data_IF_175408674091
#
_entry.id   IF_175408674091
#
_cell.length_a   1.000
_cell.length_b   1.000
_cell.length_c   1.000
_cell.angle_alpha   90.00
_cell.angle_beta   90.00
_cell.angle_gamma   90.00
#
_symmetry.space_group_name_H-M   'P 1'
#
loop_
_entity.id
_entity.type
_entity.pdbx_description
1 polymer ?
#
# COMPACT_ATOMS: atom_id res chain seq x y z
N UNK A 1 -37.97 65.90 -30.00
CA UNK A 1 -37.25 65.26 -30.63
C UNK A 1 -36.90 63.90 -31.11
N UNK A 2 -36.75 63.86 -32.37
CA UNK A 2 -37.53 62.00 -32.92
C UNK A 2 -36.00 61.02 -32.09
N UNK A 3 -35.42 60.37 -32.86
CA UNK A 3 -35.82 59.49 -34.36
C UNK A 3 -35.68 57.79 -33.86
N UNK A 4 -37.34 56.90 -34.48
CA UNK A 4 -37.20 56.50 -35.58
C UNK A 4 -36.20 55.61 -36.80
N UNK A 5 -36.50 54.19 -36.54
CA UNK A 5 -36.71 53.70 -37.84
C UNK A 5 -35.24 52.92 -38.06
N UNK A 6 -35.44 51.94 -38.82
CA UNK A 6 -35.07 50.67 -39.12
C UNK A 6 -34.13 50.09 -40.51
N UNK A 7 -33.63 49.47 -40.67
CA UNK A 7 -33.89 48.59 -42.20
C UNK A 7 -33.42 46.91 -42.40
N UNK A 8 -33.65 45.67 -42.48
CA UNK A 8 -34.37 44.93 -43.19
C UNK A 8 -33.30 44.57 -44.83
N UNK A 9 -33.39 43.63 -45.45
CA UNK A 9 -33.14 42.60 -46.50
C UNK A 9 -31.75 42.53 -47.35
N UNK A 10 -31.23 41.61 -47.22
CA UNK A 10 -32.08 40.61 -48.77
C UNK A 10 -32.22 39.24 -49.07
N UNK A 11 -32.77 38.79 -49.75
CA UNK A 11 -32.98 37.25 -49.75
C UNK A 11 -32.12 37.08 -51.39
N UNK A 12 -32.28 35.95 -51.34
CA UNK A 12 -32.52 35.29 -52.72
C UNK A 12 -30.81 34.66 -53.77
N UNK A 13 -30.78 33.04 -53.97
CA UNK A 13 -31.55 31.95 -54.95
C UNK A 13 -30.78 31.79 -55.74
N UNK A 14 -30.09 31.24 -56.78
CA UNK A 14 -30.78 30.20 -56.94
C UNK A 14 -29.75 30.07 -58.44
N UNK A 15 -29.03 28.31 -58.51
CA UNK A 15 -28.76 27.62 -59.65
C UNK A 15 -29.06 26.58 -59.79
N UNK A 16 -30.28 25.86 -60.90
CA UNK A 16 -30.28 23.87 -60.72
C UNK A 16 -29.46 24.28 -62.19
N UNK A 17 -28.66 23.02 -62.35
CA UNK A 17 -29.16 21.77 -63.59
C UNK A 17 -28.24 20.74 -63.33
N UNK A 18 -29.09 19.36 -62.93
CA UNK A 18 -29.38 18.12 -63.70
C UNK A 18 -28.33 17.62 -64.63
N UNK A 19 -28.22 16.53 -64.64
CA UNK A 19 -28.42 15.77 -65.41
C UNK A 19 -28.24 14.46 -65.17
N UNK A 20 -29.37 12.87 -65.25
CA UNK A 20 -29.33 11.53 -65.43
C UNK A 20 -28.55 10.93 -65.53
N UNK A 21 -27.92 9.88 -65.00
CA UNK A 21 -27.48 8.48 -65.62
C UNK A 21 -28.44 7.42 -64.97
N UNK A 22 -29.08 6.43 -65.84
CA UNK A 22 -29.74 5.27 -65.17
C UNK A 22 -28.80 4.33 -64.98
N UNK A 23 -29.14 3.22 -64.32
CA UNK A 23 -29.33 1.53 -64.50
C UNK A 23 -27.66 1.15 -63.80
N UNK A 24 -28.04 0.35 -62.72
CA UNK A 24 -28.35 -0.97 -63.34
C UNK A 24 -28.35 -1.48 -61.63
N UNK A 25 -29.54 -2.61 -61.77
CA UNK A 25 -29.87 -3.56 -60.63
C UNK A 25 -28.84 -4.76 -60.23
N UNK A 26 -27.87 -4.78 -59.76
CA UNK A 26 -27.32 -5.95 -58.92
C UNK A 26 -27.59 -6.38 -57.74
N UNK A 27 -28.89 -7.18 -57.86
CA UNK A 27 -28.65 -8.83 -56.78
C UNK A 27 -27.80 -8.62 -55.63
N UNK A 28 -28.32 -8.60 -54.58
CA UNK A 28 -28.35 -9.66 -53.57
C UNK A 28 -27.23 -9.79 -53.12
N UNK A 29 -26.86 -9.68 -52.13
CA UNK A 29 -25.54 -9.31 -50.96
C UNK A 29 -26.39 -9.48 -49.36
N UNK A 30 -26.66 -10.12 -48.39
CA UNK A 30 -27.07 -10.38 -47.39
C UNK A 30 -25.20 -10.67 -46.67
N UNK A 31 -24.91 -9.15 -47.08
CA UNK A 31 -23.54 -9.34 -45.36
C UNK A 31 -24.41 -8.46 -44.54
N UNK A 32 -24.95 -10.11 -43.73
CA UNK A 32 -25.55 -9.78 -42.53
C UNK A 32 -23.63 -9.39 -41.51
N UNK A 33 -23.36 -8.53 -40.82
CA UNK A 33 -21.98 -7.73 -39.63
C UNK A 33 -21.87 -9.54 -40.18
N UNK A 34 -20.56 -10.11 -40.49
CA UNK A 34 -19.82 -11.03 -39.75
C UNK A 34 -19.61 -10.84 -38.53
N UNK A 35 -20.37 -11.38 -37.42
CA UNK A 35 -20.34 -11.48 -35.96
C UNK A 35 -18.67 -12.56 -35.92
N UNK A 36 -18.23 -11.97 -36.18
CA UNK A 36 -16.92 -12.60 -35.40
C UNK A 36 -17.38 -13.15 -34.11
N UNK A 37 -17.25 -14.17 -34.23
CA UNK A 37 -17.21 -15.51 -32.87
C UNK A 37 -16.47 -14.66 -31.74
N UNK A 38 -16.09 -13.31 -30.84
CA UNK A 38 -15.25 -13.19 -30.34
C UNK A 38 -15.93 -14.48 -29.33
N UNK A 39 -14.52 -14.61 -28.78
CA UNK A 39 -13.68 -15.65 -28.45
C UNK A 39 -14.12 -15.21 -26.78
N UNK A 40 -14.88 -15.64 -26.16
CA UNK A 40 -15.24 -15.31 -24.54
C UNK A 40 -14.78 -15.85 -23.87
N UNK A 41 -13.74 -15.37 -22.47
CA UNK A 41 -12.65 -15.91 -21.93
C UNK A 41 -13.09 -15.68 -20.67
N UNK A 42 -13.28 -16.38 -19.42
CA UNK A 42 -13.01 -16.64 -18.25
C UNK A 42 -11.93 -15.85 -17.69
N UNK A 43 -12.07 -14.97 -16.90
CA UNK A 43 -10.72 -14.24 -16.46
C UNK A 43 -11.36 -14.52 -14.50
N UNK A 44 -9.50 -14.46 -14.32
CA UNK A 44 -9.76 -14.96 -12.45
C UNK A 44 -8.78 -14.36 -11.85
N UNK A 45 -9.44 -13.36 -11.00
CA UNK A 45 -8.72 -12.31 -10.18
C UNK A 45 -8.55 -12.60 -8.74
N UNK A 46 -7.22 -12.74 -8.71
CA UNK A 46 -7.33 -12.99 -6.71
C UNK A 46 -6.82 -11.13 -6.35
N UNK A 47 -7.89 -10.84 -5.15
CA UNK A 47 -7.54 -9.28 -5.26
C UNK A 47 -7.29 -9.36 -3.57
N UNK A 48 -6.18 -8.83 -2.92
CA UNK A 48 -5.88 -8.44 -1.58
C UNK A 48 -6.78 -6.78 -1.52
N UNK A 49 -7.09 -6.63 -0.44
CA UNK A 49 -8.29 -5.87 -0.16
C UNK A 49 -8.01 -5.44 1.31
N UNK A 50 -7.96 -3.77 1.90
CA UNK A 50 -8.26 -3.53 3.67
C UNK A 50 -9.52 -4.54 4.11
N UNK A 51 -8.84 -4.43 5.78
CA UNK A 51 -10.10 -5.49 6.62
C UNK A 51 -11.37 -5.23 6.05
N UNK A 52 -11.53 -3.93 6.44
CA UNK A 52 -13.31 -3.33 6.29
C UNK A 52 -13.65 -3.60 4.83
N UNK A 53 -12.70 -3.96 3.68
CA UNK A 53 -13.46 -3.87 2.44
C UNK A 53 -14.82 -5.22 2.60
N UNK A 54 -15.80 -5.50 1.73
CA UNK A 54 -16.61 -6.07 2.18
C UNK A 54 -16.64 -6.55 0.52
N UNK A 55 -17.27 -7.82 0.34
CA UNK A 55 -17.41 -8.03 -1.08
C UNK A 55 -18.23 -8.04 -1.70
N UNK A 56 -19.25 -6.81 -1.46
CA UNK A 56 -20.46 -6.23 -1.57
C UNK A 56 -19.62 -5.26 -2.29
N UNK A 57 -18.92 -4.34 -1.14
CA UNK A 57 -18.07 -3.44 -2.27
C UNK A 57 -17.29 -3.78 -3.61
N UNK A 58 -16.23 -4.78 -3.47
CA UNK A 58 -15.40 -5.21 -4.94
C UNK A 58 -16.69 -5.37 -5.77
N UNK A 59 -17.67 -5.92 -5.22
CA UNK A 59 -18.73 -6.53 -6.46
C UNK A 59 -18.78 -5.46 -7.24
N UNK A 60 -19.86 -4.32 -6.47
CA UNK A 60 -19.87 -2.89 -6.99
C UNK A 60 -18.92 -2.09 -7.77
N UNK A 61 -17.28 -2.33 -7.34
CA UNK A 61 -16.62 -1.63 -8.56
C UNK A 61 -16.62 -2.58 -9.23
N UNK A 62 -16.41 -4.04 -9.22
CA UNK A 62 -16.28 -4.25 -10.81
C UNK A 62 -17.63 -4.14 -11.68
N UNK A 63 -18.90 -4.15 -10.89
CA UNK A 63 -20.28 -3.84 -11.95
C UNK A 63 -19.97 -2.09 -12.30
N UNK A 64 -19.85 -1.22 -11.76
CA UNK A 64 -19.03 0.07 -12.31
C UNK A 64 -18.28 0.02 -13.11
N UNK A 65 -17.34 -0.51 -13.14
CA UNK A 65 -16.47 -0.66 -13.81
C UNK A 65 -16.50 -0.83 -15.66
N UNK A 66 -17.50 -2.23 -15.16
CA UNK A 66 -18.26 -3.00 -16.16
C UNK A 66 -18.92 -2.13 -17.24
N UNK A 67 -19.77 -1.17 -16.80
CA UNK A 67 -20.89 -0.08 -16.83
C UNK A 67 -20.19 1.10 -17.60
N UNK A 68 -19.30 1.42 -17.02
CA UNK A 68 -18.47 2.17 -17.47
C UNK A 68 -17.18 2.23 -18.77
N UNK A 69 -17.36 0.20 -19.40
CA UNK A 69 -17.00 0.22 -20.32
C UNK A 69 -17.45 -0.73 -21.46
N UNK A 70 -18.95 -0.29 -21.15
CA UNK A 70 -20.23 -0.92 -21.92
C UNK A 70 -19.62 -0.97 -23.61
N UNK A 71 -19.49 -1.63 -24.24
CA UNK A 71 -19.39 -1.51 -25.72
C UNK A 71 -17.83 -1.93 -26.02
N UNK A 72 -16.90 -1.64 -25.19
CA UNK A 72 -15.33 -1.64 -25.27
C UNK A 72 -15.40 -3.35 -24.61
N UNK A 73 -15.59 -3.03 -23.41
CA UNK A 73 -15.63 -4.77 -22.65
C UNK A 73 -17.31 -5.13 -21.90
N UNK A 74 -17.38 -6.12 -22.45
CA UNK A 74 -18.89 -6.84 -22.04
C UNK A 74 -17.95 -7.80 -20.92
N UNK A 75 -18.39 -8.03 -20.05
CA UNK A 75 -18.46 -9.35 -18.74
C UNK A 75 -20.11 -9.87 -18.30
N UNK A 76 -20.34 -10.72 -18.74
CA UNK A 76 -21.13 -10.97 -18.50
C UNK A 76 -21.91 -11.28 -17.15
N UNK A 77 -20.71 -11.53 -16.40
CA UNK A 77 -21.36 -12.18 -14.71
C UNK A 77 -19.80 -12.18 -14.17
N UNK A 78 -20.32 -11.45 -12.59
CA UNK A 78 -19.47 -11.03 -11.92
C UNK A 78 -18.95 -11.68 -11.02
N UNK A 79 -18.19 -13.44 -10.59
CA UNK A 79 -18.28 -14.17 -8.95
C UNK A 79 -17.44 -13.38 -8.13
N UNK A 80 -17.79 -13.08 -6.84
CA UNK A 80 -17.02 -12.81 -5.78
C UNK A 80 -16.82 -13.65 -5.00
N UNK A 81 -15.53 -14.84 -4.33
CA UNK A 81 -15.71 -15.19 -3.28
C UNK A 81 -14.56 -14.77 -2.80
N UNK A 82 -15.04 -14.86 -1.19
CA UNK A 82 -13.58 -14.68 0.28
C UNK A 82 -12.80 -16.03 -0.12
N UNK A 83 -11.51 -15.78 -0.03
CA UNK A 83 -10.95 -16.56 0.16
C UNK A 83 -9.73 -16.23 1.62
N UNK A 84 -9.25 -16.95 1.54
CA UNK A 84 -8.32 -17.35 2.84
C UNK A 84 -7.20 -16.48 2.26
N UNK A 85 -6.52 -15.45 3.56
CA UNK A 85 -4.94 -14.47 2.45
C UNK A 85 -3.82 -15.80 2.29
N UNK A 86 -3.69 -16.68 2.97
CA UNK A 86 -2.93 -17.72 2.64
C UNK A 86 -3.02 -18.53 1.18
N UNK A 87 -4.41 -18.59 0.86
CA UNK A 87 -4.51 -19.17 -0.74
C UNK A 87 -4.06 -17.81 -1.31
N UNK A 88 -4.43 -16.51 -1.08
CA UNK A 88 -3.84 -15.20 -1.65
C UNK A 88 -2.65 -15.24 -1.91
N UNK A 89 -1.79 -15.47 -0.89
CA UNK A 89 -0.08 -15.77 -1.42
C UNK A 89 0.68 -17.00 -2.04
N UNK A 90 -0.29 -17.70 -1.93
CA UNK A 90 0.04 -18.59 -2.66
C UNK A 90 0.16 -18.79 -4.16
N UNK A 91 -1.65 -18.33 -3.97
CA UNK A 91 -1.88 -17.93 -5.90
C UNK A 91 -0.87 -16.76 -6.13
N UNK A 92 -0.35 -15.86 -5.55
CA UNK A 92 0.65 -14.92 -6.01
C UNK A 92 1.62 -15.37 -6.10
N UNK A 93 2.23 -16.55 -5.02
CA UNK A 93 3.62 -17.07 -5.41
C UNK A 93 4.05 -17.89 -6.78
N UNK A 94 2.58 -18.45 -7.23
CA UNK A 94 2.61 -19.48 -8.05
C UNK A 94 2.83 -18.22 -9.52
N UNK A 95 1.86 -17.23 -9.78
CA UNK A 95 2.00 -16.41 -10.96
C UNK A 95 3.39 -15.82 -10.68
N UNK A 96 3.87 -15.29 -9.61
CA UNK A 96 4.71 -15.02 -9.89
C UNK A 96 6.48 -15.91 -10.17
N UNK A 97 6.50 -16.99 -9.77
CA UNK A 97 7.45 -18.03 -10.38
C UNK A 97 6.74 -18.31 -11.30
N UNK A 98 5.76 -18.20 -12.65
CA UNK A 98 5.18 -18.22 -13.76
C UNK A 98 6.07 -17.30 -14.48
N UNK A 99 6.23 -16.17 -14.09
CA UNK A 99 6.92 -15.10 -14.79
C UNK A 99 8.10 -14.35 -14.88
N UNK A 100 8.77 -15.47 -13.93
CA UNK A 100 10.30 -15.33 -13.87
C UNK A 100 10.54 -14.37 -13.37
N UNK A 101 10.29 -13.77 -12.15
CA UNK A 101 10.58 -13.40 -10.84
C UNK A 101 11.65 -13.50 -10.35
N UNK A 102 12.16 -13.57 -10.38
CA UNK A 102 13.65 -13.20 -9.27
C UNK A 102 13.04 -13.45 -8.18
N UNK A 103 13.43 -14.84 -7.60
CA UNK A 103 12.93 -15.67 -6.36
C UNK A 103 13.38 -14.29 -5.60
N UNK A 104 13.01 -13.42 -5.00
CA UNK A 104 14.01 -12.24 -3.74
C UNK A 104 15.10 -13.40 -3.63
N UNK A 105 16.15 -12.98 -3.90
CA UNK A 105 16.95 -13.63 -2.97
C UNK A 105 16.68 -13.21 -1.76
N UNK A 106 17.08 -14.27 -1.09
CA UNK A 106 17.28 -14.19 0.70
C UNK A 106 17.94 -13.46 1.11
N UNK A 107 18.62 -12.30 1.58
CA UNK A 107 19.42 -11.78 1.89
C UNK A 107 20.06 -12.63 3.02
N UNK A 108 21.33 -13.26 2.96
CA UNK A 108 21.25 -14.08 4.14
C UNK A 108 21.47 -13.01 5.38
N UNK A 109 20.98 -13.21 6.14
CA UNK A 109 20.60 -12.21 7.50
C UNK A 109 19.13 -11.59 8.19
N UNK A 110 18.24 -12.29 7.22
CA UNK A 110 17.05 -11.49 7.09
C UNK A 110 16.24 -11.37 8.72
N UNK A 111 15.31 -11.16 9.00
CA UNK A 111 14.98 -11.07 10.36
C UNK A 111 13.88 -12.34 10.12
N UNK A 112 13.05 -12.69 11.40
CA UNK A 112 12.60 -13.55 11.93
C UNK A 112 11.15 -13.50 10.43
N UNK A 113 10.32 -14.52 9.98
CA UNK A 113 9.46 -14.04 9.07
C UNK A 113 8.36 -14.96 9.46
N UNK A 114 7.15 -13.79 9.44
CA UNK A 114 5.50 -14.70 10.04
C UNK A 114 5.11 -15.32 8.69
N UNK A 115 4.36 -15.88 8.38
CA UNK A 115 4.02 -15.74 6.96
C UNK A 115 2.62 -17.19 7.06
N UNK A 116 1.71 -17.13 6.15
CA UNK A 116 0.61 -18.20 6.44
C UNK A 116 1.35 -19.71 5.79
N UNK A 117 0.75 -20.45 6.71
CA UNK A 117 1.36 -22.07 5.68
C UNK A 117 0.52 -22.43 4.96
N UNK A 118 0.84 -22.35 3.76
CA UNK A 118 0.16 -23.14 2.46
C UNK A 118 -0.90 -23.86 2.68
N UNK A 119 -2.02 -23.61 2.53
CA UNK A 119 -3.07 -25.22 2.05
C UNK A 119 -3.61 -25.79 3.83
N UNK A 120 -3.33 -24.91 5.10
CA UNK A 120 -3.73 -25.17 6.15
C UNK A 120 -4.50 -23.70 6.98
N UNK A 121 -5.96 -24.00 6.82
CA UNK A 121 -6.34 -22.68 7.68
C UNK A 121 -5.55 -22.02 8.64
N UNK A 122 -5.42 -20.60 9.36
CA UNK A 122 -5.17 -20.78 10.16
C UNK A 122 -3.88 -21.03 10.91
N UNK A 123 -3.00 -21.64 10.24
CA UNK A 123 -1.66 -21.76 10.59
C UNK A 123 -0.46 -20.46 9.80
N UNK A 124 0.16 -20.56 10.34
CA UNK A 124 1.28 -19.51 10.35
C UNK A 124 2.76 -19.84 10.51
N UNK A 125 3.51 -20.43 9.54
CA UNK A 125 4.88 -20.55 9.48
C UNK A 125 5.81 -19.61 9.93
N UNK A 126 6.54 -19.45 11.58
CA UNK A 126 7.77 -18.54 11.80
C UNK A 126 8.42 -19.33 11.40
N UNK A 127 9.65 -18.34 10.63
CA UNK A 127 10.84 -18.80 10.53
C UNK A 127 11.88 -18.02 11.28
N UNK A 128 12.45 -18.76 12.17
CA UNK A 128 13.85 -18.06 12.48
C UNK A 128 14.97 -17.36 12.16
N UNK A 129 15.06 -18.18 10.82
CA UNK A 129 16.44 -17.97 10.04
C UNK A 129 17.55 -18.64 9.89
N UNK A 130 17.94 -19.08 10.74
CA UNK A 130 19.18 -20.55 11.53
C UNK A 130 18.39 -21.57 11.75
N UNK A 131 18.89 -22.71 11.22
CA UNK A 131 18.74 -24.15 11.86
C UNK A 131 18.85 -24.64 13.48
N UNK A 132 20.21 -23.80 14.10
CA UNK A 132 19.81 -24.20 15.15
C UNK A 132 19.38 -23.23 16.04
N UNK A 133 18.13 -22.24 15.57
CA UNK A 133 17.61 -21.65 16.47
C UNK A 133 16.29 -22.52 16.94
N UNK A 134 15.95 -22.03 18.39
CA UNK A 134 14.61 -22.53 18.38
C UNK A 134 13.79 -21.21 19.29
N UNK A 135 12.82 -21.89 19.55
CA UNK A 135 11.95 -21.01 20.82
C UNK A 135 10.88 -22.27 21.14
N UNK A 136 10.69 -21.73 22.53
CA UNK A 136 9.72 -22.57 23.50
C UNK A 136 8.57 -22.34 23.23
N UNK A 137 8.08 -21.04 23.02
CA UNK A 137 6.86 -20.58 23.03
C UNK A 137 6.63 -18.82 22.60
N UNK A 138 5.69 -18.56 21.87
CA UNK A 138 5.20 -17.74 21.50
C UNK A 138 4.15 -16.70 22.51
N UNK A 139 4.05 -15.46 22.30
CA UNK A 139 2.87 -14.67 23.52
C UNK A 139 2.22 -13.73 22.18
N UNK A 140 1.11 -14.00 21.60
CA UNK A 140 -0.01 -13.73 20.90
C UNK A 140 -0.72 -12.40 21.27
N UNK A 141 -0.64 -11.35 20.98
CA UNK A 141 -2.04 -10.34 21.18
C UNK A 141 -3.22 -9.88 20.17
N UNK A 142 -4.48 -10.46 20.89
CA UNK A 142 -5.19 -10.57 19.87
C UNK A 142 -6.63 -8.92 19.99
N UNK A 143 -7.07 -8.90 18.82
CA UNK A 143 -7.89 -7.97 18.46
C UNK A 143 -8.69 -8.08 19.39
N UNK A 144 -9.33 -6.78 20.18
CA UNK A 144 -10.53 -7.45 21.02
C UNK A 144 -11.96 -7.55 20.07
N UNK A 145 -12.78 -8.80 20.33
CA UNK A 145 -13.55 -9.42 19.49
C UNK A 145 -15.15 -8.14 19.69
N UNK A 146 -14.79 -7.40 20.93
CA UNK A 146 -16.46 -6.73 21.08
C UNK A 146 -16.02 -5.36 20.50
N UNK A 147 -14.61 -4.84 19.96
CA UNK A 147 -14.62 -3.69 19.46
C UNK A 147 -15.31 -2.19 19.99
N UNK A 148 -14.91 -2.84 21.67
CA UNK A 148 -14.85 -1.06 22.43
C UNK A 148 -13.42 -0.67 23.00
N UNK A 149 -12.86 0.05 22.84
CA UNK A 149 -11.87 1.01 23.06
C UNK A 149 -11.32 0.45 24.81
N UNK A 150 -12.13 0.62 25.54
CA UNK A 150 -11.76 0.61 27.10
C UNK A 150 -11.44 -1.52 27.80
N UNK A 151 -11.65 -2.63 26.68
CA UNK A 151 -11.42 -3.82 26.91
C UNK A 151 -9.88 -4.19 26.70
N UNK A 152 -9.51 -4.59 28.24
CA UNK A 152 -8.06 -5.09 28.09
C UNK A 152 -7.32 -5.65 26.78
N UNK A 153 -6.30 -5.61 26.22
CA UNK A 153 -5.81 -6.22 25.57
C UNK A 153 -5.69 -8.02 25.83
N UNK A 154 -6.02 -8.68 24.98
CA UNK A 154 -5.91 -10.45 25.13
C UNK A 154 -4.94 -10.66 24.82
N UNK A 155 -3.63 -10.98 26.15
CA UNK A 155 -2.73 -11.85 25.35
C UNK A 155 -2.97 -13.17 25.51
N UNK A 156 -2.09 -13.99 24.33
CA UNK A 156 -2.27 -15.73 24.34
C UNK A 156 -1.00 -16.21 24.60
N UNK A 157 -0.60 -16.95 25.69
CA UNK A 157 0.61 -17.28 25.45
C UNK A 157 0.63 -19.10 24.98
N UNK A 158 1.42 -19.26 23.88
CA UNK A 158 1.48 -20.57 23.13
C UNK A 158 2.50 -21.13 23.36
N UNK A 159 3.05 -22.69 23.79
CA UNK A 159 4.20 -23.14 24.12
C UNK A 159 4.57 -24.13 23.05
N UNK A 160 5.67 -24.58 22.90
CA UNK A 160 6.09 -25.38 21.93
C UNK A 160 5.27 -26.90 22.57
N UNK A 161 6.28 -27.92 23.40
CA UNK A 161 5.29 -28.91 23.71
C UNK A 161 4.97 -28.51 24.82
N UNK A 162 4.10 -27.44 25.48
CA UNK A 162 3.39 -27.40 26.40
C UNK A 162 1.67 -27.51 26.51
N UNK A 163 1.11 -27.38 27.63
CA UNK A 163 -0.58 -27.72 27.01
C UNK A 163 -0.81 -25.94 27.16
N UNK A 164 -1.66 -26.01 25.60
CA UNK A 164 -1.83 -24.81 24.81
C UNK A 164 -3.13 -24.54 25.31
N UNK A 165 -3.79 -23.13 25.25
CA UNK A 165 -5.23 -23.00 25.20
C UNK A 165 -6.19 -23.85 23.77
N UNK A 166 -7.24 -24.22 23.99
CA UNK A 166 -7.72 -24.65 23.14
C UNK A 166 -7.85 -24.19 21.37
N UNK A 167 -7.56 -24.86 20.69
CA UNK A 167 -7.65 -24.69 19.35
C UNK A 167 -6.16 -23.87 18.91
N UNK A 168 -5.11 -23.63 20.08
CA UNK A 168 -3.76 -23.29 19.21
C UNK A 168 -2.70 -24.48 19.59
N UNK A 169 -2.11 -23.95 18.97
CA UNK A 169 -0.62 -25.00 19.14
C UNK A 169 0.69 -24.31 18.05
N UNK A 170 1.77 -24.49 18.81
CA UNK A 170 3.09 -24.20 18.29
C UNK A 170 4.21 -25.50 18.16
N UNK A 171 3.94 -26.09 16.90
CA UNK A 171 4.79 -26.76 16.53
C UNK A 171 6.36 -26.93 15.67
N UNK A 172 7.12 -27.56 16.28
CA UNK A 172 8.76 -27.61 15.59
C UNK A 172 8.30 -27.94 13.99
N UNK A 173 8.27 -27.42 13.27
CA UNK A 173 8.15 -28.25 11.72
C UNK A 173 9.83 -28.68 11.21
N UNK A 174 10.79 -28.17 11.36
CA UNK A 174 12.14 -28.20 10.54
C UNK A 174 12.96 -27.54 12.00
N UNK A 175 14.08 -27.68 11.65
CA UNK A 175 15.12 -26.81 12.32
C UNK A 175 14.87 -25.32 11.87
N UNK A 176 15.19 -24.37 13.13
CA UNK A 176 14.86 -22.92 12.50
C UNK A 176 13.17 -22.87 12.39
N UNK A 177 12.42 -23.49 12.63
CA UNK A 177 10.87 -23.25 11.84
C UNK A 177 9.90 -24.11 12.48
N UNK A 178 8.88 -22.87 12.81
CA UNK A 178 8.06 -23.53 13.59
C UNK A 178 6.35 -23.28 12.98
N UNK A 179 5.32 -23.77 13.29
CA UNK A 179 3.97 -23.80 12.55
C UNK A 179 3.33 -23.49 14.06
N UNK A 180 2.44 -22.36 14.04
CA UNK A 180 1.83 -21.86 14.70
C UNK A 180 0.31 -21.71 14.71
N UNK A 181 -0.79 -22.27 14.86
CA UNK A 181 -2.00 -22.59 14.37
C UNK A 181 -2.79 -21.92 15.54
N UNK A 182 -3.98 -21.02 15.22
CA UNK A 182 -4.69 -20.95 15.70
C UNK A 182 -6.02 -20.68 15.69
N UNK A 183 -6.83 -20.49 16.93
CA UNK A 183 -8.57 -21.08 16.52
C UNK A 183 -8.95 -20.03 15.08
N UNK A 184 -9.88 -20.64 14.74
CA UNK A 184 -10.73 -20.30 13.54
C UNK A 184 -11.61 -18.70 13.58
N UNK A 185 -11.33 -18.01 13.71
CA UNK A 185 -11.66 -16.47 13.20
C UNK A 185 -11.34 -15.31 14.07
N UNK A 186 -10.21 -16.10 15.22
CA UNK A 186 -8.93 -14.99 15.55
C UNK A 186 -8.21 -14.83 15.06
N UNK A 187 -8.24 -12.91 14.99
CA UNK A 187 -7.30 -11.93 14.11
C UNK A 187 -6.53 -11.10 15.34
N UNK A 188 -5.17 -11.79 15.20
CA UNK A 188 -4.28 -11.67 16.12
C UNK A 188 -3.66 -10.40 15.08
N UNK A 189 -3.04 -9.07 16.77
CA UNK A 189 -2.62 -7.85 16.25
C UNK A 189 -1.05 -8.03 16.33
N UNK A 190 -0.18 -8.70 17.00
CA UNK A 190 1.33 -8.56 17.16
C UNK A 190 1.54 -9.92 18.19
N UNK A 191 2.71 -10.45 17.84
CA UNK A 191 3.41 -11.64 18.53
C UNK A 191 5.08 -11.29 18.88
N UNK A 192 5.25 -11.93 19.89
CA UNK A 192 6.36 -11.86 20.89
C UNK A 192 6.83 -13.67 21.01
N UNK A 193 8.65 -13.25 20.95
CA UNK A 193 8.54 -14.99 21.34
C UNK A 193 10.24 -14.42 21.60
N UNK A 194 11.04 -15.22 22.45
CA UNK A 194 12.31 -15.48 22.29
C UNK A 194 13.19 -16.47 21.55
N UNK A 195 14.26 -16.23 21.03
CA UNK A 195 14.99 -16.80 19.94
C UNK A 195 15.96 -18.00 20.92
N UNK A 196 16.36 -18.76 20.92
CA UNK A 196 17.66 -19.34 21.47
C UNK A 196 17.85 -20.09 20.50
N UNK A 197 19.55 -19.68 20.70
CA UNK A 197 20.68 -20.02 19.72
C UNK A 197 21.18 -21.55 20.33
N UNK A 198 21.48 -22.46 19.23
CA UNK A 198 22.28 -23.51 20.57
C UNK A 198 23.32 -23.82 19.25
N UNK A 199 24.33 -23.11 19.23
CA UNK A 199 25.05 -23.32 18.47
C UNK A 199 26.26 -24.76 18.82
N UNK A 200 26.21 -25.13 19.73
CA UNK A 200 26.93 -27.05 20.30
C UNK A 200 27.93 -25.83 21.43
N UNK A 201 28.24 -24.17 21.66
CA UNK A 201 28.62 -23.84 23.12
C UNK A 201 28.19 -23.75 24.28
N UNK A 202 28.66 -23.88 25.70
CA UNK A 202 28.12 -24.05 26.95
C UNK A 202 27.00 -22.75 27.17
N UNK A 203 26.62 -22.10 26.46
CA UNK A 203 25.73 -21.16 26.86
C UNK A 203 24.74 -21.07 25.40
N UNK A 204 23.58 -21.13 25.96
CA UNK A 204 22.51 -20.97 24.78
C UNK A 204 22.38 -19.06 24.90
N UNK A 205 22.70 -18.67 23.42
CA UNK A 205 22.25 -17.13 23.28
C UNK A 205 21.06 -17.15 23.34
N UNK A 206 20.10 -15.92 23.89
CA UNK A 206 18.85 -15.70 24.15
C UNK A 206 18.59 -14.16 23.21
N UNK A 207 17.99 -14.26 22.35
CA UNK A 207 17.39 -13.09 21.66
C UNK A 207 15.84 -12.82 21.53
N UNK A 208 15.11 -11.62 22.08
CA UNK A 208 14.29 -11.79 21.80
C UNK A 208 13.18 -11.06 20.38
N UNK A 209 12.39 -10.58 20.28
CA UNK A 209 11.73 -10.57 18.89
C UNK A 209 10.07 -10.25 19.49
N UNK A 210 9.77 -9.14 18.79
CA UNK A 210 8.45 -8.22 19.02
C UNK A 210 7.80 -7.78 17.38
N UNK A 211 7.30 -8.15 16.89
CA UNK A 211 6.46 -7.71 16.04
C UNK A 211 4.93 -7.68 15.37
N UNK A 212 4.35 -6.49 14.58
CA UNK A 212 3.05 -6.20 14.42
C UNK A 212 2.52 -7.77 13.83
N UNK A 213 1.28 -8.55 13.76
CA UNK A 213 1.13 -9.43 12.95
C UNK A 213 1.09 -8.96 11.63
N UNK A 214 1.53 -9.50 10.83
CA UNK A 214 1.21 -9.69 9.33
C UNK A 214 -0.22 -9.15 8.45
N UNK A 215 -0.12 -8.15 8.36
CA UNK A 215 -1.55 -7.17 8.09
C UNK A 215 -1.72 -8.07 5.96
N UNK A 216 -2.40 -9.39 6.45
CA UNK A 216 -2.94 -10.02 5.34
C UNK A 216 -4.11 -9.59 5.43
N UNK A 217 -4.36 -8.44 4.78
CA UNK A 217 -6.00 -8.29 4.09
C UNK A 217 -6.99 -9.16 3.47
N UNK A 218 -8.45 -8.43 3.99
CA UNK A 218 -9.02 -9.59 3.49
C UNK A 218 -8.66 -9.86 1.83
N UNK A 219 -9.00 -11.18 1.28
CA UNK A 219 -8.28 -11.78 0.21
C UNK A 219 -9.97 -12.00 -0.59
N UNK A 220 -10.27 -11.49 -1.99
CA UNK A 220 -11.61 -12.43 -2.84
C UNK A 220 -10.67 -12.91 -3.98
N UNK A 221 -11.39 -14.10 -4.60
CA UNK A 221 -11.41 -14.46 -5.65
C UNK A 221 -12.28 -13.89 -6.43
N UNK A 222 -11.99 -12.98 -7.46
CA UNK A 222 -12.50 -12.50 -8.51
C UNK A 222 -13.04 -13.33 -9.95
N UNK A 223 -14.38 -14.14 -10.32
CA UNK A 223 -14.04 -14.48 -11.31
C UNK A 223 -15.35 -13.66 -12.42
N UNK A 224 -14.47 -13.40 -13.78
CA UNK A 224 -15.61 -12.83 -14.89
C UNK A 224 -15.63 -13.63 -15.45
N UNK A 225 -16.83 -13.97 -16.15
CA UNK A 225 -17.41 -15.13 -16.49
C UNK A 225 -17.44 -14.39 -18.26
N UNK A 226 -17.43 -14.96 -19.41
CA UNK A 226 -17.77 -14.98 -20.55
C UNK A 226 -17.54 -13.31 -21.28
N UNK A 227 -15.97 -12.98 -20.77
CA UNK A 227 -15.41 -11.86 -21.27
C UNK A 227 -15.15 -11.54 -22.51
N UNK A 228 -15.73 -10.48 -22.85
CA UNK A 228 -15.82 -10.26 -24.43
C UNK A 228 -15.00 -8.92 -24.80
N UNK A 229 -14.33 -8.56 -25.84
CA UNK A 229 -13.55 -7.33 -26.03
C UNK A 229 -12.55 -6.86 -25.77
N UNK A 230 -11.78 -5.69 -25.20
CA UNK A 230 -10.65 -4.65 -24.49
C UNK A 230 -11.12 -4.69 -23.63
N UNK A 231 -10.27 -6.09 -22.72
CA UNK A 231 -9.91 -6.20 -20.95
C UNK A 231 -9.39 -5.12 -20.90
N UNK A 232 -8.36 -4.62 -21.37
CA UNK A 232 -7.73 -3.85 -20.93
C UNK A 232 -8.63 -2.31 -20.70
N UNK A 233 -9.55 -2.22 -21.18
CA UNK A 233 -10.62 -1.07 -20.90
C UNK A 233 -11.17 -1.13 -19.36
N UNK A 234 -11.66 -2.26 -19.63
CA UNK A 234 -12.22 -2.83 -18.18
C UNK A 234 -11.17 -2.60 -16.91
N UNK A 235 -9.83 -2.98 -16.92
CA UNK A 235 -8.83 -2.73 -15.96
C UNK A 235 -8.56 -1.00 -15.65
N UNK A 236 -8.58 -0.63 -16.76
CA UNK A 236 -8.31 0.66 -17.09
C UNK A 236 -9.16 1.61 -16.41
N UNK A 237 -10.53 0.97 -16.35
CA UNK A 237 -11.60 1.20 -15.60
C UNK A 237 -11.77 1.20 -14.06
N UNK A 238 -10.97 -0.19 -13.36
CA UNK A 238 -11.10 -0.27 -12.26
C UNK A 238 -9.80 0.03 -11.58
N UNK A 239 -9.07 1.08 -12.41
CA UNK A 239 -8.18 1.80 -11.89
C UNK A 239 -8.30 3.14 -11.99
N UNK A 240 -9.36 3.37 -12.29
CA UNK A 240 -9.69 4.88 -12.56
C UNK A 240 -10.62 5.50 -11.53
N UNK A 241 -10.37 6.35 -10.63
CA UNK A 241 -11.02 6.42 -9.31
C UNK A 241 -12.08 7.32 -9.39
N UNK A 242 -12.40 8.44 -11.04
CA UNK A 242 -13.83 8.74 -11.68
C UNK A 242 -14.23 8.01 -12.06
N UNK A 243 -14.30 6.78 -11.90
CA UNK A 243 -15.13 5.51 -12.12
C UNK A 243 -15.46 4.31 -11.28
N UNK A 244 -14.77 4.45 -10.60
CA UNK A 244 -15.27 3.52 -9.03
C UNK A 244 -14.60 3.80 -7.77
N UNK A 245 -15.14 3.48 -6.74
CA UNK A 245 -14.86 4.03 -5.83
C UNK A 245 -13.43 3.12 -5.29
N UNK A 246 -12.58 3.61 -4.80
CA UNK A 246 -11.39 3.14 -4.59
C UNK A 246 -10.60 2.13 -5.15
N UNK A 247 -10.18 3.05 -6.15
CA UNK A 247 -9.70 2.27 -7.26
C UNK A 247 -8.39 0.81 -7.14
N UNK A 248 -8.30 -0.34 -7.76
CA UNK A 248 -7.58 -0.75 -8.08
C UNK A 248 -5.71 -0.65 -7.90
N UNK A 249 -5.56 -0.88 -7.35
CA UNK A 249 -3.94 0.34 -7.66
C UNK A 249 -2.88 -0.56 -8.28
N UNK A 250 -2.77 -1.89 -7.93
CA UNK A 250 -2.33 -2.84 -8.79
C UNK A 250 -2.92 -4.07 -9.77
N UNK A 251 -2.48 -4.37 -10.90
CA UNK A 251 -3.20 -5.64 -11.22
C UNK A 251 -1.90 -5.97 -12.28
N UNK A 252 -1.64 -7.02 -11.79
CA UNK A 252 -0.34 -7.72 -12.62
C UNK A 252 -0.85 -8.60 -14.15
N UNK A 253 -1.10 -8.01 -14.84
CA UNK A 253 -1.72 -8.12 -16.33
C UNK A 253 -1.12 -9.83 -16.65
N UNK A 254 -1.37 -10.93 -16.22
CA UNK A 254 -0.33 -12.20 -16.54
C UNK A 254 -1.06 -12.50 -18.23
N UNK A 255 -0.73 -11.63 -19.28
CA UNK A 255 -0.94 -11.57 -20.62
C UNK A 255 -0.94 -13.24 -21.35
N UNK A 256 -0.89 -13.98 -20.54
CA UNK A 256 -0.34 -15.63 -20.88
C UNK A 256 -1.21 -16.67 -20.01
N UNK A 257 -1.97 -15.79 -19.00
CA UNK A 257 -2.68 -17.11 -17.63
C UNK A 257 -3.87 -16.60 -17.76
N UNK A 258 -4.96 -17.13 -17.31
CA UNK A 258 -6.25 -16.84 -17.07
C UNK A 258 -6.13 -16.50 -15.52
N UNK A 259 -5.57 -16.16 -15.02
CA UNK A 259 -5.18 -15.53 -13.20
C UNK A 259 -4.72 -14.56 -13.33
N UNK A 260 -5.08 -13.81 -12.50
CA UNK A 260 -4.40 -12.26 -11.91
C UNK A 260 -4.30 -11.68 -10.60
N UNK A 261 -3.33 -11.03 -10.43
CA UNK A 261 -3.15 -10.89 -9.22
C UNK A 261 -3.46 -9.46 -8.89
N UNK A 262 -4.19 -8.86 -8.11
CA UNK A 262 -5.11 -7.54 -7.87
C UNK A 262 -4.59 -6.90 -6.47
N UNK A 263 -4.35 -5.47 -5.61
CA UNK A 263 -3.84 -5.18 -4.44
C UNK A 263 -4.57 -4.14 -4.39
N UNK A 264 -5.85 -3.72 -3.38
CA UNK A 264 -6.23 -2.62 -2.94
C UNK A 264 -5.18 -1.87 -2.09
N UNK A 265 -4.33 -2.81 -1.30
CA UNK A 265 -3.13 -2.33 -0.55
C UNK A 265 -1.86 -1.83 -0.91
N UNK A 266 -1.93 -0.61 -0.57
CA UNK A 266 -0.33 0.14 -1.34
C UNK A 266 0.80 -0.81 -0.57
N UNK A 267 1.88 -1.04 -1.32
CA UNK A 267 3.14 -1.51 -0.72
C UNK A 267 4.39 -0.69 -0.73
N UNK A 268 4.26 0.30 0.29
CA UNK A 268 5.20 0.98 0.35
C UNK A 268 6.58 0.23 -0.09
N UNK A 269 7.08 0.59 -0.90
CA UNK A 269 8.49 0.43 -1.43
C UNK A 269 9.71 1.37 0.08
N UNK A 270 10.73 0.99 0.04
CA UNK A 270 11.46 1.15 0.88
C UNK A 270 11.35 2.91 0.70
N UNK A 271 11.03 3.28 2.11
CA UNK A 271 11.07 5.04 2.60
C UNK A 271 12.03 5.59 2.54
N UNK A 272 12.91 4.73 3.02
CA UNK A 272 14.51 5.17 2.96
C UNK A 272 15.60 4.15 2.65
N UNK A 273 16.55 4.83 2.59
CA UNK A 273 17.54 4.29 2.20
C UNK A 273 18.81 4.87 2.11
N UNK A 274 20.02 4.32 2.88
CA UNK A 274 21.11 4.85 2.97
C UNK A 274 22.62 4.52 2.39
N UNK A 275 22.99 5.50 1.49
CA UNK A 275 24.60 4.83 0.60
C UNK A 275 25.42 6.00 0.47
N UNK A 276 26.44 5.65 0.40
CA UNK A 276 27.58 6.44 0.14
C UNK A 276 27.81 7.74 1.21
N UNK A 277 27.03 7.44 2.34
CA UNK A 277 27.49 8.74 3.28
C UNK A 277 25.91 9.37 3.10
N UNK A 278 25.20 9.04 2.22
CA UNK A 278 23.56 9.74 2.41
C UNK A 278 22.52 9.06 2.41
N UNK A 279 21.15 9.36 3.06
CA UNK A 279 20.24 9.54 3.21
C UNK A 279 19.26 9.78 2.33
N UNK A 280 18.34 9.08 1.23
CA UNK A 280 17.57 9.14 0.42
C UNK A 280 16.01 8.57 1.40
N UNK A 281 15.30 9.61 1.05
CA UNK A 281 14.29 9.51 1.66
C UNK A 281 13.00 9.69 0.62
N UNK A 282 12.20 8.46 0.19
CA UNK A 282 10.74 8.27 -0.86
C UNK A 282 9.91 8.13 -0.46
N UNK A 283 8.32 8.82 -0.46
CA UNK A 283 7.11 9.08 0.30
C UNK A 283 6.26 9.12 -1.12
N UNK A 284 5.40 7.86 -0.87
CA UNK A 284 4.17 8.36 -2.05
C UNK A 284 3.51 9.69 -2.21
N UNK A 285 3.16 10.25 -3.21
CA UNK A 285 2.43 11.24 -3.50
C UNK A 285 0.65 10.39 -2.87
N UNK A 286 0.00 11.57 -1.69
CA UNK A 286 -1.58 11.03 -1.10
C UNK A 286 -2.15 11.21 -2.55
N UNK A 287 -3.04 10.67 -3.20
CA UNK A 287 -3.97 10.10 -3.95
C UNK A 287 -5.04 11.14 -3.78
N UNK A 288 -5.86 12.05 -4.95
CA UNK A 288 -6.68 12.85 -4.41
C UNK A 288 -6.34 14.17 -4.30
N UNK A 289 -5.16 14.88 -3.39
CA UNK A 289 -4.72 15.66 -3.27
C UNK A 289 -3.68 16.49 -3.98
N UNK A 290 -3.85 17.58 -4.55
CA UNK A 290 -2.59 18.73 -4.88
C UNK A 290 -1.63 18.46 -4.00
N UNK A 291 -0.59 18.37 -4.24
CA UNK A 291 0.48 18.34 -2.88
C UNK A 291 1.40 18.86 -4.30
N UNK A 292 2.84 19.74 -3.68
CA UNK A 292 4.07 20.23 -4.05
C UNK A 292 5.00 19.54 -3.79
N UNK A 293 5.09 19.58 -1.95
CA UNK A 293 6.34 19.52 -0.83
C UNK A 293 5.24 18.33 -0.46
N UNK A 294 5.96 18.03 0.11
CA UNK A 294 6.06 16.99 1.90
C UNK A 294 7.65 17.43 2.89
N UNK A 295 7.02 18.18 3.92
CA UNK A 295 7.76 18.31 5.13
C UNK A 295 8.00 16.70 6.10
N UNK A 296 9.07 16.70 5.88
CA UNK A 296 9.54 15.70 7.18
C UNK A 296 10.38 16.11 8.30
N UNK A 297 9.72 15.74 9.45
CA UNK A 297 10.46 16.00 11.03
C UNK A 297 11.23 14.83 11.45
N UNK A 298 12.23 14.65 11.57
CA UNK A 298 12.99 13.04 11.28
C UNK A 298 14.31 13.00 12.10
N UNK A 299 14.85 12.56 12.83
CA UNK A 299 14.15 10.88 13.63
C UNK A 299 13.71 11.87 14.95
N UNK A 300 12.91 11.25 15.25
CA UNK A 300 12.04 11.56 16.59
C UNK A 300 11.79 10.10 17.63
N UNK A 301 11.95 10.78 18.92
CA UNK A 301 12.05 9.48 19.94
C UNK A 301 10.72 9.89 20.01
N UNK A 302 9.86 8.54 20.85
CA UNK A 302 8.17 8.35 20.97
C UNK A 302 7.64 10.04 21.59
N UNK A 303 8.63 10.48 22.68
CA UNK A 303 8.89 11.30 23.49
C UNK A 303 8.66 12.28 22.99
N UNK A 304 9.87 13.10 21.93
CA UNK A 304 9.96 14.09 21.02
C UNK A 304 8.65 14.23 19.62
N UNK A 305 8.16 13.16 19.59
CA UNK A 305 7.18 13.37 18.37
C UNK A 305 5.86 13.55 18.97
N UNK A 306 5.58 12.91 20.17
CA UNK A 306 4.31 13.42 21.01
C UNK A 306 4.29 15.10 21.43
N UNK A 307 5.72 15.59 22.01
CA UNK A 307 5.98 16.51 22.00
C UNK A 307 5.98 18.17 21.06
N UNK A 308 6.19 17.10 19.76
CA UNK A 308 6.14 18.20 18.90
C UNK A 308 4.96 18.37 18.22
N UNK A 309 3.94 17.28 18.50
CA UNK A 309 2.52 17.05 18.07
C UNK A 309 1.93 17.93 18.70
N UNK A 310 2.05 17.90 19.89
CA UNK A 310 1.18 18.79 20.89
C UNK A 310 1.75 20.51 20.33
N UNK A 311 2.61 20.65 20.12
CA UNK A 311 2.73 22.22 19.53
C UNK A 311 2.35 22.56 18.58
N UNK A 312 2.69 21.17 17.49
CA UNK A 312 1.72 21.75 16.39
C UNK A 312 -0.06 21.89 16.89
N UNK A 313 -0.35 20.64 17.55
CA UNK A 313 -1.69 21.38 18.06
C UNK A 313 -2.19 22.58 18.70
N UNK A 314 -1.10 22.86 19.37
CA UNK A 314 -1.19 23.89 20.24
C UNK A 314 -1.52 25.49 19.30
N UNK A 315 -0.51 25.31 17.95
CA UNK A 315 -1.15 26.11 16.84
C UNK A 315 -2.23 26.27 16.24
N UNK A 316 -2.76 24.94 15.92
CA UNK A 316 -3.62 24.51 15.52
C UNK A 316 -4.74 24.71 15.72
N UNK A 317 -5.14 24.89 17.12
CA UNK A 317 -5.99 25.31 18.06
C UNK A 317 -6.96 26.81 18.15
N UNK A 318 -5.08 28.10 17.70
CA UNK A 318 -5.22 28.87 17.07
C UNK A 318 -6.52 29.30 16.40
N UNK A 319 -7.15 30.48 16.01
CA UNK A 319 -7.39 31.24 14.70
C UNK A 319 -7.27 31.36 13.58
N UNK A 320 -7.10 30.50 12.32
CA UNK A 320 -6.50 30.33 11.18
C UNK A 320 -4.44 29.70 11.45
N UNK A 321 -4.65 29.07 12.92
CA UNK A 321 -3.35 28.73 13.18
C UNK A 321 -2.61 28.02 11.59
N UNK A 322 -3.24 26.99 11.41
CA UNK A 322 -2.96 26.09 9.73
C UNK A 322 -2.08 27.05 8.70
N UNK A 323 -2.37 28.15 8.82
CA UNK A 323 -1.48 29.46 7.87
C UNK A 323 -0.29 29.42 8.50
N UNK A 324 0.24 29.78 10.07
CA UNK A 324 1.29 29.35 10.52
C UNK A 324 1.73 28.74 10.41
N UNK A 325 1.53 27.62 10.00
CA UNK A 325 2.78 25.98 9.94
C UNK A 325 3.56 26.23 8.75
N UNK A 326 3.62 26.58 7.36
CA UNK A 326 4.47 26.59 6.53
C UNK A 326 5.20 27.77 6.76
N UNK A 327 5.04 28.65 7.59
CA UNK A 327 6.51 29.46 8.34
C UNK A 327 7.29 28.96 9.43
N UNK A 328 6.31 28.08 9.83
CA UNK A 328 7.20 27.38 11.23
C UNK A 328 8.13 26.06 10.78
N UNK A 329 7.98 25.89 9.36
CA UNK A 329 8.11 24.49 8.75
C UNK A 329 9.67 25.18 8.57
N UNK A 330 9.59 26.16 7.50
CA UNK A 330 10.76 26.94 7.07
C UNK A 330 11.55 27.62 7.91
N UNK A 331 11.45 27.96 8.55
CA UNK A 331 11.98 28.57 10.14
C UNK A 331 13.04 27.73 10.62
N UNK A 332 12.48 26.04 10.74
CA UNK A 332 13.40 25.34 11.57
C UNK A 332 13.75 24.59 10.56
N UNK A 333 13.87 24.55 8.71
CA UNK A 333 14.18 23.62 7.86
C UNK A 333 15.66 23.50 8.46
N UNK A 334 16.32 22.20 8.29
CA UNK A 334 17.35 21.60 8.10
C UNK A 334 17.91 21.65 7.19
N UNK A 335 19.31 22.33 7.12
CA UNK A 335 19.92 22.24 6.10
C UNK A 335 20.43 21.75 5.14
N UNK A 336 21.90 20.32 5.87
CA UNK A 336 22.40 19.78 5.11
C UNK A 336 22.88 18.78 5.41
N UNK A 337 22.87 18.51 6.82
CA UNK A 337 23.76 17.43 7.10
C UNK A 337 22.64 16.71 8.11
N UNK A 338 22.30 15.35 8.29
CA UNK A 338 21.13 14.56 9.48
C UNK A 338 23.04 14.29 9.80
N UNK A 339 22.87 14.63 11.24
CA UNK A 339 23.96 14.58 12.64
C UNK A 339 23.53 14.26 14.32
N UNK A 340 23.64 13.23 14.93
CA UNK A 340 22.71 13.03 15.93
C UNK A 340 22.75 14.67 16.57
N UNK A 341 23.72 14.99 17.10
CA UNK A 341 24.22 16.54 17.63
C UNK A 341 23.46 17.30 16.89
N UNK A 342 22.42 17.46 16.50
CA UNK A 342 21.59 17.92 15.66
C UNK A 342 19.93 18.04 16.18
N UNK A 343 19.98 16.84 16.51
CA UNK A 343 18.89 16.10 16.76
C UNK A 343 17.36 16.10 15.65
N UNK A 344 16.38 15.84 15.95
CA UNK A 344 15.45 15.71 14.84
C UNK A 344 15.19 17.60 13.51
N UNK A 345 15.36 17.35 12.64
CA UNK A 345 15.22 18.51 11.70
C UNK A 345 14.05 18.18 10.92
N UNK A 346 13.33 19.35 10.07
CA UNK A 346 12.82 19.45 9.30
C UNK A 346 13.58 19.35 7.82
N UNK A 347 12.77 18.79 7.61
CA UNK A 347 13.51 18.66 5.30
C UNK A 347 12.28 18.49 4.40
N UNK A 348 13.02 19.41 3.46
CA UNK A 348 11.78 19.78 2.52
C UNK A 348 11.59 18.04 1.34
N UNK A 349 10.91 17.35 1.26
CA UNK A 349 10.78 16.59 -0.41
C UNK A 349 10.35 17.29 -0.88
N UNK A 350 10.83 17.64 -2.13
CA UNK A 350 10.38 18.13 -3.36
C UNK A 350 9.08 17.05 -4.33
N UNK A 351 8.63 16.81 -5.13
CA UNK A 351 7.77 16.33 -5.77
C UNK A 351 8.90 15.67 -6.67
N UNK A 352 9.39 14.76 -7.15
CA UNK A 352 10.01 13.91 -7.53
C UNK A 352 9.16 14.05 -9.43
N UNK A 353 8.20 14.03 -9.46
CA UNK A 353 7.62 13.81 -10.92
C UNK A 353 6.91 12.17 -11.18
N UNK A 354 7.08 11.47 -10.50
CA UNK A 354 7.22 10.18 -10.53
C UNK A 354 6.17 9.49 -9.62
N UNK A 355 5.31 10.42 -9.01
CA UNK A 355 4.13 10.24 -7.99
C UNK A 355 5.05 10.07 -6.51
N UNK A 356 6.43 9.91 -6.60
CA UNK A 356 6.63 10.20 -5.21
C UNK A 356 7.58 11.77 -4.79
N UNK A 357 7.51 11.85 -3.37
CA UNK A 357 8.12 12.96 -2.81
C UNK A 357 9.87 12.22 -2.59
N UNK A 358 10.66 12.92 -3.11
CA UNK A 358 11.93 12.51 -3.17
C UNK A 358 12.88 13.60 -2.30
N UNK A 359 13.61 13.10 -1.08
CA UNK A 359 14.87 14.09 -1.05
C UNK A 359 16.15 13.32 -0.18
N UNK A 360 17.43 14.17 -0.66
CA UNK A 360 18.40 13.05 -0.28
C UNK A 360 19.39 14.25 -0.20
N UNK A 361 19.96 13.29 1.29
CA UNK A 361 20.21 14.45 2.05
C UNK A 361 21.72 14.01 3.02
N UNK A 362 23.11 14.72 3.17
CA UNK A 362 24.24 13.72 3.91
C UNK A 362 23.80 13.83 4.93
N UNK A 363 24.25 12.41 5.67
CA UNK A 363 24.59 11.65 6.40
C UNK A 363 25.44 11.73 7.40
N UNK A 364 26.09 11.96 8.67
CA UNK A 364 27.03 11.15 9.79
C UNK A 364 26.33 10.64 9.97
N UNK A 365 27.24 9.40 9.02
CA UNK A 365 26.91 7.80 9.66
C UNK A 365 27.52 7.48 11.27
N UNK A 366 28.60 7.94 10.26
CA UNK A 366 29.83 7.46 11.63
C UNK A 366 29.30 7.72 13.14
N UNK A 367 28.90 8.95 13.48
CA UNK A 367 28.25 9.28 14.22
C UNK A 367 26.80 9.06 14.96
N UNK A 368 26.23 8.50 13.78
CA UNK A 368 24.86 7.79 14.01
C UNK A 368 24.85 6.58 14.54
N UNK A 369 25.72 5.70 13.87
CA UNK A 369 26.59 4.20 14.62
C UNK A 369 27.64 4.63 15.80
N UNK A 370 28.20 5.37 16.62
CA UNK A 370 28.17 5.89 17.91
C UNK A 370 27.39 6.12 18.62
N UNK A 371 26.08 6.85 18.43
CA UNK A 371 24.93 7.13 19.31
C UNK A 371 24.06 5.94 19.45
N UNK A 372 24.05 4.86 18.65
CA UNK A 372 23.15 3.84 18.52
C UNK A 372 23.84 2.47 19.38
N UNK A 373 25.20 2.87 19.24
CA UNK A 373 25.61 1.85 19.93
C UNK A 373 25.78 2.04 21.94
N UNK A 374 25.85 3.36 22.23
CA UNK A 374 25.83 3.99 23.16
C UNK A 374 24.55 3.95 23.89
N UNK A 375 23.52 4.57 22.77
CA UNK A 375 22.18 4.45 23.55
C UNK A 375 21.28 4.03 21.95
N UNK A 376 20.79 2.72 22.00
CA UNK A 376 19.70 2.73 20.79
C UNK A 376 18.11 3.73 20.91
N UNK A 377 17.79 3.92 22.32
CA UNK A 377 16.54 4.30 22.62
C UNK A 377 16.49 5.80 21.95
N UNK A 378 17.80 6.17 22.09
CA UNK A 378 17.30 7.89 21.82
C UNK A 378 18.15 8.51 20.16
N UNK A 379 18.22 7.23 19.31
CA UNK A 379 18.31 7.28 17.84
C UNK A 379 16.73 7.67 17.41
N UNK A 380 16.04 7.48 18.11
CA UNK A 380 14.26 7.40 17.19
C UNK A 380 13.82 6.67 16.36
N UNK A 381 12.95 6.40 15.91
CA UNK A 381 12.40 6.16 14.17
C UNK A 381 11.30 6.82 13.71
N UNK A 382 10.62 7.97 14.50
CA UNK A 382 9.74 8.10 14.18
C UNK A 382 9.29 9.47 13.41
N UNK A 383 8.50 9.98 13.11
CA UNK A 383 8.75 10.97 11.47
C UNK A 383 7.12 11.79 12.00
N UNK A 384 7.16 13.13 11.98
CA UNK A 384 5.79 13.77 11.18
C UNK A 384 6.42 14.31 10.10
N UNK A 385 5.15 14.19 9.55
CA UNK A 385 4.70 14.13 8.16
C UNK A 385 3.73 16.10 8.10
N UNK A 386 4.09 16.93 6.79
CA UNK A 386 3.10 17.71 6.66
C UNK A 386 3.26 17.83 5.16
N UNK A 387 2.26 17.81 4.37
CA UNK A 387 1.76 17.94 3.20
C UNK A 387 1.43 19.41 2.89
N UNK A 388 2.15 19.98 1.96
CA UNK A 388 1.94 21.36 1.78
C UNK A 388 1.83 21.62 0.29
N UNK A 389 0.46 22.18 0.02
CA UNK A 389 0.13 22.93 -1.33
C UNK A 389 0.77 24.28 -1.72
N UNK A 390 1.21 24.19 -3.07
CA UNK A 390 1.04 25.90 -3.24
C UNK A 390 0.68 25.75 -4.60
N UNK A 391 -0.10 27.31 -4.51
CA UNK A 391 -0.84 27.52 -5.92
C UNK A 391 -0.45 28.28 -6.77
N UNK A 392 -0.45 28.80 -8.19
CA UNK A 392 -0.14 29.53 -9.23
C UNK A 392 0.38 30.55 -8.66
N UNK A 393 -0.17 31.02 -7.72
CA UNK A 393 0.32 32.53 -7.66
C UNK A 393 1.43 32.46 -5.70
N UNK A 394 1.94 31.43 -6.23
CA UNK A 394 2.58 30.84 -4.56
C UNK A 394 2.14 31.18 -2.95
N UNK A 395 0.98 30.84 -2.96
CA UNK A 395 0.46 30.68 -1.52
C UNK A 395 0.63 29.67 -1.53
N UNK A 396 1.51 29.58 -0.32
CA UNK A 396 1.50 27.76 0.31
C UNK A 396 0.30 27.75 1.96
N UNK A 397 -0.05 26.55 1.97
CA UNK A 397 -0.65 26.16 2.66
C UNK A 397 -0.48 24.42 3.01
N UNK A 398 -0.46 24.28 4.42
CA UNK A 398 -0.67 22.47 4.69
C UNK A 398 -1.89 22.23 4.11
N UNK A 399 -1.92 21.02 4.00
CA UNK A 399 -2.61 20.09 3.61
C UNK A 399 -3.56 19.20 4.57
N UNK A 400 -4.69 19.55 4.64
CA UNK A 400 -5.55 18.66 5.63
C UNK A 400 -5.84 17.03 5.35
N UNK A 401 -4.76 15.76 5.75
CA UNK A 401 -5.04 14.72 5.81
C UNK A 401 -6.01 13.63 6.62
N UNK A 402 -6.50 13.03 6.62
CA UNK A 402 -7.97 12.02 7.46
C UNK A 402 -7.29 12.41 8.78
N UNK A 403 -5.88 12.29 8.81
CA UNK A 403 -5.38 12.08 10.01
C UNK A 403 -5.23 13.69 10.87
N UNK A 404 -5.17 14.39 10.18
CA UNK A 404 -4.87 15.91 10.76
C UNK A 404 -3.90 16.68 9.67
N UNK A 405 -3.76 18.06 10.18
CA UNK A 405 -2.30 19.26 8.99
C UNK A 405 -0.93 18.39 9.50
N UNK A 406 -0.62 17.50 10.71
CA UNK A 406 0.51 16.84 10.95
C UNK A 406 0.34 15.20 10.85
N UNK A 407 0.71 14.57 10.24
CA UNK A 407 0.57 13.33 9.91
C UNK A 407 1.97 12.25 10.92
N UNK A 408 1.60 11.15 11.79
CA UNK A 408 2.74 11.06 12.55
C UNK A 408 2.82 9.52 11.44
N UNK A 409 4.02 8.77 11.71
CA UNK A 409 4.41 8.27 10.85
C UNK A 409 6.00 7.26 11.49
N UNK A 410 6.50 6.17 11.28
CA UNK A 410 7.08 5.54 11.79
C UNK A 410 8.09 4.59 10.66
N UNK A 411 9.47 5.10 10.13
CA UNK A 411 10.08 4.90 9.45
C UNK A 411 11.35 3.18 10.27
N UNK A 412 10.38 2.55 9.89
CA UNK A 412 11.37 1.11 10.62
C UNK A 412 12.44 0.51 9.90
N UNK A 413 12.74 1.21 8.78
CA UNK A 413 13.61 1.02 7.98
C UNK A 413 15.33 1.40 8.81
N UNK A 414 14.65 2.77 9.27
CA UNK A 414 15.65 3.88 9.78
C UNK A 414 16.90 2.13 10.24
N UNK A 415 16.85 2.20 11.40
CA UNK A 415 17.56 1.71 12.41
C UNK A 415 18.19 0.14 11.58
N UNK A 416 17.53 -0.31 11.08
CA UNK A 416 18.58 -1.52 10.12
C UNK A 416 19.36 -1.57 9.07
N UNK A 417 18.63 0.16 8.33
CA UNK A 417 19.76 1.07 7.61
C UNK A 417 20.85 1.46 8.20
N UNK A 418 20.94 2.02 9.01
CA UNK A 418 22.06 2.32 9.86
C UNK A 418 23.12 1.41 10.12
N UNK A 419 22.29 -0.01 10.78
CA UNK A 419 23.49 -1.11 11.25
C UNK A 419 24.19 -1.33 9.82
N UNK A 420 23.23 -1.39 8.90
CA UNK A 420 23.86 -2.32 7.65
C UNK A 420 24.56 -1.35 7.22
N UNK A 421 24.92 0.09 7.10
CA UNK A 421 25.43 0.97 6.02
C UNK A 421 27.22 1.12 6.43
N UNK A 422 27.53 -0.08 6.82
CA UNK A 422 29.05 -0.18 7.72
C UNK A 422 29.99 0.18 5.66
#
# INVERSE_FOLDING_TARGET
>A
MPSSHPATFSRSRVCRTTAHILAAMITGSLLGPLAFAADSKVIYMVIQAEPETTMSEVKEKFELARDATKGACNVREVLIEPIDPQTFTTLRGILQRGLGAVQEQREAGRPESIRPVIGVDAAWSIDLGGPFEFIEGVRITLANPSGRSEAAEQVMEVTGPGPNPAGYSLRLHSPGRYVLTLPKGVTPQSISFEVLVDDGEAEIQRRSVAQAWPSVGRAYLVTLSDVVGDESQLFAALKDPKKVSNPIREIQDATKASLMVASFVEVLGNRLRIQDGRITFSFPKPQGVETRRLWLLFPLTADDMAKEKAAFEAILAEEDGFKKIPDVLRGNAAKELFAPDRGAGWVELPDAGNGFFTGVFNLDHVAWQGQLTANAGTVGDNALLVYEFENEQGTKRPVKMVEGFVVTDQIAEWLPALKAAR
#
